data_IF_500894173219
#
_entry.id   IF_500894173219
#
_cell.length_a   1.000
_cell.length_b   1.000
_cell.length_c   1.000
_cell.angle_alpha   90.00
_cell.angle_beta   90.00
_cell.angle_gamma   90.00
#
_symmetry.space_group_name_H-M   'P 1'
#
loop_
_entity.id
_entity.type
_entity.pdbx_description
1 polymer ?
#
# COMPACT_ATOMS: atom_id res chain seq x y z
N UNK A 1 -29.02 -25.25 -6.59
CA UNK A 1 -27.90 -25.61 -5.42
C UNK A 1 -26.83 -25.12 -6.75
N UNK A 2 -26.38 -25.85 -7.70
CA UNK A 2 -24.99 -25.90 -9.05
C UNK A 2 -24.95 -24.56 -9.22
N UNK A 3 -26.21 -23.67 -9.61
CA UNK A 3 -26.05 -22.08 -10.19
C UNK A 3 -25.73 -21.15 -9.22
N UNK A 4 -25.96 -21.28 -7.80
CA UNK A 4 -26.12 -20.46 -7.11
C UNK A 4 -24.58 -20.71 -6.26
N UNK A 5 -23.67 -21.91 -6.33
CA UNK A 5 -22.31 -22.01 -6.14
C UNK A 5 -21.98 -21.48 -6.98
N UNK A 6 -22.02 -21.54 -8.51
CA UNK A 6 -21.49 -20.46 -9.36
C UNK A 6 -20.99 -18.88 -9.04
N UNK A 7 -22.51 -18.70 -9.06
CA UNK A 7 -22.95 -17.27 -8.16
C UNK A 7 -21.80 -16.59 -7.87
N UNK A 8 -21.82 -17.59 -6.54
CA UNK A 8 -20.57 -17.33 -5.04
C UNK A 8 -19.37 -16.98 -5.68
N UNK A 9 -19.28 -18.02 -6.30
CA UNK A 9 -17.36 -18.42 -7.08
C UNK A 9 -17.08 -17.06 -7.83
N UNK A 10 -18.10 -16.71 -9.01
CA UNK A 10 -17.92 -15.24 -9.62
C UNK A 10 -18.05 -14.08 -8.69
N UNK A 11 -18.83 -14.17 -7.89
CA UNK A 11 -18.80 -13.00 -6.81
C UNK A 11 -17.41 -12.39 -6.31
N UNK A 12 -16.36 -14.02 -5.84
CA UNK A 12 -15.61 -14.12 -5.06
C UNK A 12 -13.98 -13.52 -5.92
N UNK A 13 -14.65 -13.72 -6.98
CA UNK A 13 -13.52 -13.75 -8.10
C UNK A 13 -13.50 -12.62 -8.58
N UNK A 14 -14.31 -11.31 -8.77
CA UNK A 14 -14.83 -10.15 -8.77
C UNK A 14 -14.30 -9.00 -7.64
N UNK A 15 -14.28 -9.66 -6.44
CA UNK A 15 -14.02 -8.91 -5.16
C UNK A 15 -11.92 -8.39 -5.00
N UNK A 16 -11.61 -9.99 -5.37
CA UNK A 16 -10.08 -10.31 -6.14
C UNK A 16 -9.46 -9.97 -6.75
N UNK A 17 -10.15 -8.57 -8.08
CA UNK A 17 -10.09 -8.49 -9.41
C UNK A 17 -9.80 -7.25 -9.07
N UNK A 18 -10.65 -6.39 -7.64
CA UNK A 18 -10.65 -4.95 -7.29
C UNK A 18 -9.54 -4.45 -6.67
N UNK A 19 -8.71 -4.99 -6.06
CA UNK A 19 -7.76 -5.11 -5.11
C UNK A 19 -6.66 -4.36 -5.66
N UNK A 20 -6.61 -4.01 -6.24
CA UNK A 20 -5.71 -2.95 -7.20
C UNK A 20 -5.71 -1.59 -6.29
N UNK A 21 -5.36 -1.40 -5.14
CA UNK A 21 -5.17 -0.25 -4.34
C UNK A 21 -4.68 -0.61 -2.82
N UNK A 22 -3.51 0.46 -2.48
CA UNK A 22 -2.74 0.46 -1.40
C UNK A 22 -3.25 -0.25 -0.06
N UNK A 23 -4.01 -0.68 0.19
CA UNK A 23 -4.68 -1.15 1.11
C UNK A 23 -5.54 -1.81 0.90
N UNK A 24 -5.55 -3.48 1.57
CA UNK A 24 -7.08 -4.38 1.44
C UNK A 24 -7.68 -4.43 2.47
N UNK A 25 -8.64 -3.68 2.59
CA UNK A 25 -10.36 -3.95 2.78
C UNK A 25 -10.79 -3.64 4.44
N UNK A 26 -10.34 -2.90 5.41
CA UNK A 26 -10.55 -2.45 6.70
C UNK A 26 -10.58 -1.07 7.41
N UNK A 27 -9.05 -0.63 6.67
CA UNK A 27 -9.09 0.74 7.29
C UNK A 27 -8.27 1.90 6.35
N UNK A 28 -9.04 2.51 5.36
CA UNK A 28 -8.24 3.13 4.70
C UNK A 28 -8.99 4.35 3.44
N UNK A 29 -9.11 5.16 4.43
CA UNK A 29 -10.19 6.80 3.91
C UNK A 29 -8.98 6.92 2.69
N UNK A 30 -7.78 6.82 2.96
CA UNK A 30 -6.79 7.09 2.11
C UNK A 30 -6.00 6.46 1.37
N UNK A 31 -6.09 6.47 -0.19
CA UNK A 31 -4.90 6.14 -0.80
C UNK A 31 -3.68 6.58 -0.95
N UNK A 32 -2.27 6.66 -0.45
CA UNK A 32 -1.11 7.41 -0.69
C UNK A 32 -0.51 6.84 -1.63
N UNK A 33 -0.22 8.11 -2.44
CA UNK A 33 0.48 7.78 -3.77
C UNK A 33 1.67 8.21 -3.88
N UNK A 34 2.26 8.96 -2.91
CA UNK A 34 3.79 9.13 -2.76
C UNK A 34 4.04 9.20 -1.34
N UNK A 35 5.73 8.41 -1.27
CA UNK A 35 6.49 8.28 -0.15
C UNK A 35 7.82 9.43 0.04
N UNK A 36 8.11 9.96 0.61
CA UNK A 36 9.48 10.40 1.38
C UNK A 36 10.01 9.71 2.50
N UNK A 37 11.14 8.57 2.41
CA UNK A 37 11.68 7.88 3.25
C UNK A 37 13.35 8.43 3.44
N UNK A 38 13.36 8.83 4.93
CA UNK A 38 14.53 9.10 5.63
C UNK A 38 15.69 7.51 5.81
N UNK A 39 16.43 7.35 4.63
CA UNK A 39 17.38 6.15 5.09
C UNK A 39 18.69 6.26 6.00
N UNK A 40 19.05 5.51 6.79
CA UNK A 40 19.92 5.00 7.27
C UNK A 40 21.36 6.05 7.61
N UNK A 41 21.48 5.85 6.35
CA UNK A 41 22.79 6.81 5.58
C UNK A 41 22.37 8.47 5.07
N UNK A 42 21.22 8.98 6.12
CA UNK A 42 20.84 10.03 5.73
C UNK A 42 20.19 10.42 4.11
N UNK A 43 20.19 9.92 3.71
CA UNK A 43 19.92 10.11 2.10
C UNK A 43 18.33 9.81 2.08
N UNK A 44 17.68 10.69 0.86
CA UNK A 44 16.29 10.34 1.37
C UNK A 44 15.64 9.79 -0.34
N UNK A 45 14.46 8.81 0.09
CA UNK A 45 14.06 8.11 -1.11
C UNK A 45 12.79 8.57 -1.39
N UNK A 46 12.22 9.35 -2.16
CA UNK A 46 11.09 10.39 -2.52
C UNK A 46 10.92 10.00 -3.95
N UNK A 47 9.14 9.22 -3.73
CA UNK A 47 8.88 9.01 -5.21
C UNK A 47 7.29 8.64 -5.28
N UNK A 48 6.50 7.89 -6.06
CA UNK A 48 5.62 7.10 -5.96
C UNK A 48 5.54 5.97 -5.65
N UNK A 49 4.49 5.56 -4.66
CA UNK A 49 4.09 4.32 -4.25
C UNK A 49 3.44 3.27 -4.49
N UNK A 50 3.69 2.39 -5.04
CA UNK A 50 3.00 1.21 -5.47
C UNK A 50 2.02 0.29 -5.03
N UNK A 51 2.71 0.21 -3.50
CA UNK A 51 1.97 -0.19 -2.25
C UNK A 51 2.29 -0.37 -0.86
N UNK A 52 1.75 -0.30 0.04
CA UNK A 52 2.34 0.60 1.66
C UNK A 52 1.57 -0.49 2.75
N UNK A 53 2.58 -1.07 3.44
CA UNK A 53 1.48 -1.94 4.60
C UNK A 53 2.10 -1.32 6.09
N UNK A 54 0.83 -0.82 6.95
CA UNK A 54 1.65 -1.25 8.37
C UNK A 54 1.81 -2.44 9.00
N UNK A 55 1.96 -2.03 10.06
CA UNK A 55 2.59 -3.14 11.37
C UNK A 55 2.38 -2.96 12.51
N UNK A 56 2.02 -4.11 13.61
CA UNK A 56 2.03 -3.50 15.04
C UNK A 56 3.37 -2.43 15.29
N UNK A 57 2.96 -1.51 16.12
CA UNK A 57 4.07 -0.69 16.49
C UNK A 57 4.21 0.86 15.26
N UNK A 58 4.93 0.92 15.29
CA UNK A 58 6.33 2.19 14.11
C UNK A 58 6.06 1.84 13.55
N UNK A 59 5.93 0.26 12.47
CA UNK A 59 6.75 0.44 11.27
C UNK A 59 5.96 0.27 10.05
N UNK A 60 6.26 0.47 9.37
CA UNK A 60 5.70 0.60 7.35
C UNK A 60 6.86 -0.08 6.66
N UNK A 61 6.03 -0.84 5.94
CA UNK A 61 6.48 -1.81 4.79
C UNK A 61 6.33 -0.69 3.32
N UNK A 62 7.38 0.15 2.45
CA UNK A 62 6.84 1.02 1.47
C UNK A 62 7.75 0.07 0.27
N UNK A 63 6.68 0.12 -0.89
CA UNK A 63 7.15 -0.35 -2.01
C UNK A 63 6.84 0.59 -3.10
N UNK A 64 7.95 1.01 -3.78
CA UNK A 64 7.85 2.18 -4.55
C UNK A 64 7.49 1.59 -6.21
N UNK A 65 7.05 2.43 -7.32
CA UNK A 65 6.68 1.99 -8.04
C UNK A 65 7.86 1.48 -9.25
N UNK A 66 9.43 1.80 -8.64
CA UNK A 66 10.86 1.32 -9.11
C UNK A 66 10.98 -0.03 -9.01
N UNK A 67 10.41 -0.06 -8.05
CA UNK A 67 10.68 -1.79 -7.39
C UNK A 67 11.64 -1.58 -5.94
N UNK A 68 11.63 -0.50 -5.67
CA UNK A 68 12.53 -0.20 -4.47
C UNK A 68 11.42 -0.63 -3.48
N UNK A 69 11.79 -1.51 -2.33
CA UNK A 69 10.79 -2.10 -1.01
C UNK A 69 11.87 -1.98 -0.20
N UNK A 70 10.88 -0.64 0.77
CA UNK A 70 11.68 -0.41 2.46
C UNK A 70 10.94 -0.66 3.85
N UNK A 71 11.51 -1.07 4.36
CA UNK A 71 10.76 -1.51 5.86
C UNK A 71 11.57 -0.63 6.66
N UNK A 72 10.79 0.44 7.23
CA UNK A 72 11.15 1.62 8.06
C UNK A 72 10.11 1.92 8.95
N UNK A 73 10.68 2.92 10.08
CA UNK A 73 10.30 2.91 11.16
C UNK A 73 9.18 4.07 10.82
N UNK A 74 7.75 4.83 11.21
CA UNK A 74 6.94 5.88 11.05
C UNK A 74 7.79 6.92 10.87
N UNK A 75 8.39 7.01 12.03
CA UNK A 75 9.54 8.84 12.18
C UNK A 75 9.86 9.39 10.96
N UNK A 76 10.12 8.09 10.23
CA UNK A 76 11.18 8.66 9.32
C UNK A 76 10.44 8.20 8.08
N UNK A 77 9.46 7.90 7.75
CA UNK A 77 8.75 8.44 6.46
C UNK A 77 7.65 9.38 6.28
N UNK A 78 7.09 9.73 5.35
CA UNK A 78 5.79 10.89 5.14
C UNK A 78 5.09 10.17 3.67
N UNK A 79 4.20 9.71 4.41
CA UNK A 79 3.43 9.42 3.05
C UNK A 79 2.22 10.26 2.78
N UNK A 80 1.77 10.52 1.44
CA UNK A 80 1.53 11.41 1.20
C UNK A 80 -0.23 10.97 -0.29
N UNK A 81 -1.31 11.56 -0.36
CA UNK A 81 -2.23 11.84 -1.27
C UNK A 81 -1.59 11.87 -3.10
N UNK A 82 -0.84 13.66 -2.60
CA UNK A 82 -0.10 14.69 -3.50
C UNK A 82 0.96 14.23 -3.79
N UNK A 83 2.12 15.02 -4.85
CA UNK A 83 3.18 15.14 -4.68
C UNK A 83 3.92 15.76 -3.31
N UNK A 84 5.23 15.01 -2.72
CA UNK A 84 6.02 15.67 -2.13
C UNK A 84 6.38 16.83 -2.76
N UNK A 85 6.36 18.30 -2.11
CA UNK A 85 7.64 19.27 -2.72
C UNK A 85 8.99 18.87 -2.02
#
# INVERSE_FOLDING_TARGET
MKKLVIVSVLGIGLVLLGACGNKQFFDTTYTFNYAMVKLPDGTIKKGKVATWDDYEGEQLQIKFEDGTTVLVNSTNAVLSVDPIK
#
